data_IF_319827595544
#
_entry.id   IF_319827595544
#
_cell.length_a   1.000
_cell.length_b   1.000
_cell.length_c   1.000
_cell.angle_alpha   90.00
_cell.angle_beta   90.00
_cell.angle_gamma   90.00
#
_symmetry.space_group_name_H-M   'P 1'
#
loop_
_entity.id
_entity.type
_entity.pdbx_description
1 polymer ?
#
# COMPACT_ATOMS: atom_id res chain seq x y z
N UNK A 1 2.06 5.76 16.42
CA UNK A 1 2.78 4.62 15.69
C UNK A 1 1.40 3.13 14.88
N UNK A 2 1.80 2.48 14.06
CA UNK A 2 0.79 1.86 13.21
C UNK A 2 1.81 0.19 14.08
N UNK A 3 1.09 -0.49 14.32
CA UNK A 3 1.09 -1.95 14.84
C UNK A 3 2.17 -2.79 14.27
N UNK A 4 2.69 -4.19 14.61
CA UNK A 4 3.80 -4.69 13.29
C UNK A 4 3.10 -5.23 12.22
N UNK A 5 3.15 -5.55 10.86
CA UNK A 5 2.73 -5.95 10.08
C UNK A 5 3.15 -7.52 9.55
N UNK A 6 2.63 -8.19 8.80
CA UNK A 6 3.04 -9.76 8.49
C UNK A 6 4.65 -9.69 8.13
N UNK A 7 4.92 -8.27 7.10
CA UNK A 7 6.08 -8.52 6.67
C UNK A 7 6.07 -9.05 5.31
N UNK A 8 7.36 -9.12 4.92
CA UNK A 8 7.68 -10.18 3.58
C UNK A 8 7.67 -9.90 2.37
N UNK A 9 6.43 -8.76 2.08
CA UNK A 9 5.93 -8.47 1.23
C UNK A 9 6.63 -6.75 0.63
N UNK A 10 7.36 -6.28 0.84
CA UNK A 10 7.89 -4.90 1.38
C UNK A 10 7.96 -4.31 2.28
N UNK A 11 8.45 -2.89 2.46
CA UNK A 11 8.57 -2.07 3.23
C UNK A 11 6.61 -1.76 3.73
N UNK A 12 6.21 -1.82 2.95
CA UNK A 12 4.58 -1.79 2.99
C UNK A 12 4.03 -2.36 3.41
N UNK A 13 4.59 -4.01 3.73
CA UNK A 13 3.60 -4.53 4.19
C UNK A 13 4.61 -4.97 5.73
N UNK A 14 5.13 -4.24 6.44
CA UNK A 14 6.07 -4.06 7.79
C UNK A 14 5.44 -3.67 8.89
N UNK A 15 3.99 -2.42 8.49
CA UNK A 15 3.71 -2.31 9.59
C UNK A 15 2.45 -2.23 9.66
N UNK A 16 1.27 -2.81 10.38
CA UNK A 16 0.02 -2.78 10.23
C UNK A 16 -1.47 -1.57 10.27
N UNK A 17 -2.36 -1.68 10.70
CA UNK A 17 -4.06 -0.71 10.30
C UNK A 17 -3.14 0.66 10.64
N UNK A 18 -3.23 1.54 9.76
CA UNK A 18 -3.22 2.70 9.88
C UNK A 18 -4.57 3.87 9.92
N UNK A 19 -5.46 2.98 9.90
CA UNK A 19 -6.80 3.34 10.33
C UNK A 19 -6.86 4.31 12.13
N UNK A 20 -7.46 5.56 11.53
CA UNK A 20 -7.24 6.39 12.42
C UNK A 20 -6.13 7.95 12.64
N UNK A 21 -5.12 7.05 12.44
CA UNK A 21 -3.94 7.95 12.03
C UNK A 21 -3.78 9.04 11.02
N UNK A 22 -3.72 10.25 11.59
CA UNK A 22 -3.69 11.54 11.29
C UNK A 22 -2.73 11.60 9.83
N UNK A 23 -2.46 12.71 8.72
CA UNK A 23 -1.83 12.68 7.56
C UNK A 23 -0.13 12.63 8.65
N UNK A 24 -0.64 13.94 9.25
CA UNK A 24 1.16 14.67 9.27
C UNK A 24 1.60 13.29 10.67
N UNK A 25 1.12 12.38 11.62
CA UNK A 25 1.45 10.91 11.83
C UNK A 25 1.86 10.00 11.07
N UNK A 26 1.69 9.82 9.26
CA UNK A 26 1.83 9.04 8.72
C UNK A 26 3.17 9.61 7.91
N UNK A 27 3.33 11.21 7.33
CA UNK A 27 4.25 11.71 6.74
C UNK A 27 5.35 11.37 7.37
N UNK A 28 5.47 11.90 9.10
CA UNK A 28 6.38 11.50 9.89
C UNK A 28 6.91 10.00 9.86
N UNK A 29 6.04 8.80 9.96
CA UNK A 29 6.24 7.74 9.83
C UNK A 29 7.32 7.01 8.69
N UNK A 30 6.50 7.46 7.71
CA UNK A 30 6.71 7.36 6.59
C UNK A 30 8.43 7.98 6.21
N UNK A 31 8.02 9.34 6.40
CA UNK A 31 9.66 9.68 6.10
C UNK A 31 10.68 9.19 6.64
N UNK A 32 10.57 8.59 7.81
CA UNK A 32 11.81 7.65 8.90
C UNK A 32 12.14 6.71 7.85
N UNK A 33 10.91 5.59 7.12
CA UNK A 33 10.77 4.28 6.57
C UNK A 33 11.69 4.65 4.53
N UNK A 34 11.98 6.20 4.48
CA UNK A 34 12.92 6.80 3.03
C UNK A 34 12.05 6.66 2.63
N UNK A 35 10.59 7.17 2.53
CA UNK A 35 9.93 7.13 1.89
C UNK A 35 9.75 8.57 0.93
N UNK A 36 9.78 8.31 -0.16
CA UNK A 36 9.33 9.77 -1.53
C UNK A 36 7.96 10.04 -1.31
N UNK A 37 7.49 11.06 -1.35
CA UNK A 37 6.18 11.55 -1.31
C UNK A 37 5.88 12.36 -2.23
N UNK A 38 4.55 11.86 -2.77
CA UNK A 38 4.22 12.80 -4.09
C UNK A 38 3.11 12.87 -4.57
N UNK A 39 2.20 14.27 -4.14
CA UNK A 39 0.53 14.57 -5.04
C UNK A 39 0.64 14.63 -5.80
N UNK A 40 -0.59 14.30 -6.28
CA UNK A 40 -0.97 14.09 -7.45
C UNK A 40 -2.32 14.96 -7.95
N UNK A 41 -2.31 15.33 -9.43
CA UNK A 41 -3.17 16.23 -9.57
C UNK A 41 -5.02 15.90 -8.91
N UNK A 42 -5.07 14.81 -8.78
CA UNK A 42 -6.32 14.13 -8.28
C UNK A 42 -6.34 14.10 -6.93
N UNK A 43 -5.09 14.70 -6.39
CA UNK A 43 -5.51 14.61 -4.72
C UNK A 43 -5.09 13.79 -4.10
N UNK A 44 -4.63 12.52 -4.42
CA UNK A 44 -4.05 11.07 -3.96
C UNK A 44 -2.38 11.79 -3.41
N UNK A 45 -2.06 11.16 -2.74
CA UNK A 45 -0.64 10.76 -1.63
C UNK A 45 -0.08 9.86 -2.20
N UNK A 46 1.06 10.05 -3.04
CA UNK A 46 1.46 8.78 -3.03
C UNK A 46 2.64 8.40 -2.00
N UNK A 47 3.19 8.00 -1.69
CA UNK A 47 4.48 6.92 -0.66
C UNK A 47 5.17 6.10 -1.36
N UNK A 48 6.31 6.50 -1.72
CA UNK A 48 6.98 5.16 -2.55
C UNK A 48 8.46 5.04 -2.10
N UNK A 49 8.54 3.79 -1.47
CA UNK A 49 9.73 2.95 -0.65
C UNK A 49 10.78 2.97 -1.54
N UNK A 50 12.26 2.74 -0.47
CA UNK A 50 12.98 1.73 -1.96
C UNK A 50 12.84 0.55 -2.44
N UNK A 51 12.44 0.09 -1.62
CA UNK A 51 12.49 -1.23 -2.24
C UNK A 51 10.82 -1.11 -3.53
N UNK A 52 10.45 0.03 -3.53
CA UNK A 52 9.59 0.26 -4.22
C UNK A 52 8.27 -0.33 -3.95
N UNK A 53 7.98 -0.61 -2.94
CA UNK A 53 6.86 -0.83 -2.23
C UNK A 53 5.84 0.60 -2.52
N UNK A 54 4.45 0.80 -2.16
CA UNK A 54 3.95 1.84 -2.33
C UNK A 54 2.82 1.64 -0.71
N UNK A 55 2.36 2.82 -0.73
CA UNK A 55 1.54 3.68 0.03
C UNK A 55 0.47 4.49 -0.44
N UNK A 56 -0.46 4.62 -1.27
CA UNK A 56 -1.50 5.53 -1.88
C UNK A 56 -2.37 5.80 -0.87
N UNK A 57 -2.62 7.51 -0.69
CA UNK A 57 -3.74 7.44 0.02
C UNK A 57 -4.77 8.03 -0.68
N UNK A 58 -5.68 8.42 -0.88
CA UNK A 58 -7.14 8.91 -1.77
C UNK A 58 -7.33 9.96 -0.95
N UNK A 59 -8.09 11.26 -1.78
CA UNK A 59 -8.56 12.17 -1.22
C UNK A 59 -9.62 11.88 -0.08
N UNK A 60 -10.53 10.77 -0.31
CA UNK A 60 -10.89 10.74 1.11
C UNK A 60 -10.73 9.88 2.14
N UNK A 61 -9.37 9.95 2.32
CA UNK A 61 -8.64 9.43 3.24
C UNK A 61 -8.55 7.47 3.31
N UNK A 62 -9.07 7.17 2.21
CA UNK A 62 -8.66 5.48 1.99
C UNK A 62 -7.27 5.25 1.54
N UNK A 63 -6.60 4.05 2.00
CA UNK A 63 -5.38 3.81 1.88
C UNK A 63 -4.93 2.46 1.24
N UNK A 64 -4.51 2.59 0.09
CA UNK A 64 -3.88 1.54 -0.90
C UNK A 64 -2.53 1.11 -0.89
N UNK A 65 -2.33 -0.37 -0.43
CA UNK A 65 -1.13 -0.24 -0.22
C UNK A 65 -0.54 -1.62 -0.80
N UNK A 66 0.38 -1.50 -1.83
CA UNK A 66 1.02 -2.18 -3.17
C UNK A 66 2.30 -2.84 -3.02
N UNK A 67 2.54 -4.24 -2.74
CA UNK A 67 3.71 -4.79 -2.56
C UNK A 67 5.06 -4.44 -3.40
N UNK A 68 6.01 -4.82 -2.68
CA UNK A 68 7.49 -4.66 -3.73
C UNK A 68 7.07 -5.51 -4.91
N UNK A 69 7.66 -4.73 -6.12
CA UNK A 69 7.58 -5.86 -7.32
C UNK A 69 8.09 -7.02 -7.19
N UNK A 70 8.13 -8.00 -7.60
CA UNK A 70 8.56 -9.62 -7.59
C UNK A 70 8.99 -9.53 -9.22
N UNK A 71 10.08 -10.19 -9.81
CA UNK A 71 10.18 -10.55 -11.12
C UNK A 71 10.36 -11.83 -11.15
N UNK A 72 9.68 -12.65 -12.02
CA UNK A 72 10.51 -13.71 -12.85
C UNK A 72 11.72 -13.56 -13.44
N UNK A 73 12.47 -14.73 -13.58
CA UNK A 73 13.61 -14.96 -14.34
C UNK A 73 13.50 -14.33 -15.95
N UNK A 74 12.56 -14.38 -16.32
CA UNK A 74 12.02 -13.44 -18.09
C UNK A 74 12.54 -11.87 -17.63
N UNK A 75 12.12 -11.81 -16.42
CA UNK A 75 12.13 -10.01 -16.24
C UNK A 75 10.12 -9.73 -16.43
N UNK A 76 9.56 -10.41 -16.62
CA UNK A 76 8.19 -10.54 -16.02
C UNK A 76 7.55 -9.79 -14.65
N UNK A 77 6.53 -8.86 -14.15
CA UNK A 77 6.37 -9.21 -12.84
C UNK A 77 5.01 -9.84 -12.69
N UNK A 78 5.67 -10.77 -11.42
CA UNK A 78 4.72 -11.99 -11.44
C UNK A 78 3.90 -11.54 -9.95
N UNK A 79 3.75 -10.77 -9.58
CA UNK A 79 2.50 -9.91 -8.78
C UNK A 79 2.24 -8.40 -8.84
N UNK A 80 1.64 -8.40 -10.61
CA UNK A 80 1.65 -7.30 -10.79
C UNK A 80 0.06 -7.46 -10.68
N UNK A 81 -0.84 -6.44 -9.79
CA UNK A 81 -2.09 -6.03 -9.86
C UNK A 81 -2.55 -6.62 -8.41
N UNK A 82 -1.69 -7.06 -7.52
CA UNK A 82 -1.39 -7.49 -6.25
C UNK A 82 -1.58 -6.09 -5.34
N UNK A 83 -2.39 -6.10 -3.88
CA UNK A 83 -2.12 -5.70 -3.18
C UNK A 83 -2.01 -5.83 -1.56
N UNK A 84 -1.75 -5.27 -1.03
CA UNK A 84 -1.62 -5.62 0.43
C UNK A 84 -2.88 -5.16 1.25
N UNK A 85 -3.50 -5.66 1.97
CA UNK A 85 -4.45 -5.86 3.54
C UNK A 85 -3.89 -4.57 4.39
N UNK A 86 -4.16 -4.15 5.28
CA UNK A 86 -4.32 -3.25 6.41
C UNK A 86 -3.11 -3.95 7.25
N UNK A 87 -3.22 -5.08 7.08
CA UNK A 87 -2.02 -6.29 8.16
C UNK A 87 -0.53 -6.39 7.14
N UNK A 88 -0.99 -5.98 6.05
CA UNK A 88 0.28 -6.19 5.00
C UNK A 88 0.00 -7.45 4.38
N UNK A 89 -0.96 -8.37 4.20
CA UNK A 89 -1.11 -9.59 3.77
C UNK A 89 -1.16 -9.42 2.49
N UNK A 90 -0.18 -10.04 1.38
CA UNK A 90 -0.80 -10.13 0.11
C UNK A 90 -2.22 -10.57 -0.25
N UNK A 91 -3.13 -9.41 -0.96
CA UNK A 91 -4.50 -10.02 -2.06
C UNK A 91 -4.28 -9.56 -3.40
N UNK A 92 -5.37 -11.25 -3.71
CA UNK A 92 -5.34 -11.31 -5.08
C UNK A 92 -6.57 -9.97 -5.36
N UNK A 93 -6.31 -9.40 -6.32
CA UNK A 93 -7.74 -8.24 -6.82
C UNK A 93 -8.62 -8.65 -8.01
N UNK A 94 -8.07 -10.03 -8.74
CA UNK A 94 -8.69 -10.43 -10.03
C UNK A 94 -8.97 -12.08 -9.29
N UNK A 95 -9.84 -12.53 -10.11
CA UNK A 95 -10.53 -14.13 -9.84
C UNK A 95 -8.95 -14.56 -10.89
N UNK A 96 -9.38 -16.35 -10.92
CA UNK A 96 -8.82 -17.11 -11.94
C UNK A 96 -9.31 -16.58 -13.41
N UNK A 97 -10.42 -15.91 -13.37
CA UNK A 97 -11.01 -15.34 -15.24
C UNK A 97 -10.20 -14.02 -15.27
N UNK A 98 -9.73 -13.40 -14.30
CA UNK A 98 -9.60 -12.44 -14.41
C UNK A 98 -9.92 -11.00 -14.36
N UNK A 99 -11.91 -11.74 -13.43
CA UNK A 99 -12.44 -10.56 -13.25
C UNK A 99 -12.17 -9.61 -11.85
N UNK A 100 -12.29 -8.31 -11.80
CA UNK A 100 -11.73 -7.73 -10.53
C UNK A 100 -12.72 -8.18 -9.33
N UNK A 101 -12.35 -8.47 -8.31
CA UNK A 101 -12.52 -9.19 -6.90
C UNK A 101 -13.11 -8.05 -5.93
N UNK A 102 -14.49 -8.02 -5.57
CA UNK A 102 -14.98 -6.83 -4.51
C UNK A 102 -13.91 -6.75 -3.52
N UNK A 103 -14.18 -5.50 -3.19
CA UNK A 103 -13.73 -5.08 -1.69
C UNK A 103 -11.70 -5.45 -1.54
N UNK A 104 -10.95 -5.72 -2.54
CA UNK A 104 -10.09 -5.69 -2.75
C UNK A 104 -9.30 -4.50 -3.43
N UNK A 105 -10.01 -3.52 -4.10
CA UNK A 105 -9.46 -2.57 -4.05
C UNK A 105 -9.87 -0.99 -3.26
N UNK A 106 -10.68 -2.18 -2.54
CA UNK A 106 -10.92 -0.85 -1.31
C UNK A 106 -10.77 -1.34 0.14
N UNK A 107 -9.31 -1.25 0.79
CA UNK A 107 -8.79 -2.40 1.77
C UNK A 107 -9.75 -1.85 3.32
N UNK A 108 -10.79 -1.35 3.45
CA UNK A 108 -11.55 -0.23 4.97
C UNK A 108 -10.71 0.77 5.59
N UNK A 109 -9.53 0.40 5.10
CA UNK A 109 -8.31 1.46 5.92
C UNK A 109 -8.46 2.82 5.29
N UNK A 110 -8.43 3.55 6.92
CA UNK A 110 -8.68 5.23 6.71
C UNK A 110 -8.12 5.82 7.65
N UNK A 111 -7.20 7.04 6.59
CA UNK A 111 -7.23 7.70 7.69
C UNK A 111 -7.70 9.13 7.92
N UNK A 112 -7.07 9.78 8.71
CA UNK A 112 -8.08 10.93 9.20
C UNK A 112 -7.48 12.25 8.80
N UNK A 113 -8.16 13.21 8.50
CA UNK A 113 -7.39 14.27 8.11
C UNK A 113 -6.70 15.25 8.89
#
# INVERSE_FOLDING_TARGET
MPSKGVGGNGTASEFGDLTGMTRQEIDEFFKKLDAKVKITSGGYVEYKFPDRSKVIIRPDGEVVRTPAPIYASDGSRINRGLRLDREGRLMETRDKLGNPIPDTHNTGERVRD
#
